data_IF_006057744608
#
_entry.id   IF_006057744608
#
_cell.length_a   1.000
_cell.length_b   1.000
_cell.length_c   1.000
_cell.angle_alpha   90.00
_cell.angle_beta   90.00
_cell.angle_gamma   90.00
#
_symmetry.space_group_name_H-M   'P 1'
#
loop_
_entity.id
_entity.type
_entity.pdbx_description
1 polymer ?
#
# COMPACT_ATOMS: atom_id res chain seq x y z
N UNK A 1 27.97 -4.78 -4.08
CA UNK A 1 28.84 -5.46 -5.65
C UNK A 1 27.80 -4.23 -6.45
N UNK A 2 28.76 -3.01 -7.10
CA UNK A 2 28.94 -2.85 -8.16
C UNK A 2 27.85 -1.69 -8.56
N UNK A 3 28.25 -0.56 -8.60
CA UNK A 3 28.69 0.15 -9.18
C UNK A 3 27.64 0.91 -10.45
N UNK A 4 26.85 2.09 -10.30
CA UNK A 4 25.94 2.62 -11.16
C UNK A 4 26.33 4.29 -11.09
N UNK A 5 27.87 4.44 -11.45
CA UNK A 5 28.38 5.58 -11.66
C UNK A 5 28.06 6.53 -12.53
N UNK A 6 27.54 7.42 -12.10
CA UNK A 6 27.55 9.30 -12.56
C UNK A 6 27.73 9.34 -14.23
N UNK A 7 26.88 9.93 -15.25
CA UNK A 7 27.31 10.31 -16.01
C UNK A 7 26.50 11.66 -16.45
N UNK A 8 25.97 12.87 -15.85
CA UNK A 8 25.72 14.04 -15.95
C UNK A 8 26.82 15.40 -15.63
N UNK A 9 28.05 15.70 -15.96
CA UNK A 9 28.37 16.56 -16.26
C UNK A 9 29.17 17.34 -17.51
N UNK A 10 28.70 17.09 -18.30
CA UNK A 10 29.36 18.07 -19.49
C UNK A 10 28.17 19.04 -20.00
N UNK A 11 27.77 19.90 -19.22
CA UNK A 11 27.08 21.34 -19.63
C UNK A 11 27.31 22.47 -18.61
N UNK A 12 28.37 23.01 -18.33
CA UNK A 12 28.21 24.57 -17.98
C UNK A 12 29.79 24.94 -17.89
N UNK A 13 29.88 25.43 -19.96
CA UNK A 13 31.30 25.64 -19.23
C UNK A 13 31.47 27.51 -19.87
N UNK A 14 30.38 27.50 -20.90
CA UNK A 14 30.47 28.49 -22.36
C UNK A 14 29.21 29.67 -21.87
N UNK A 15 28.96 30.49 -20.55
CA UNK A 15 28.23 31.14 -20.68
C UNK A 15 28.87 32.77 -20.35
N UNK A 16 30.24 32.79 -20.01
CA UNK A 16 31.03 33.78 -19.44
C UNK A 16 31.46 34.93 -20.42
N UNK A 17 31.26 34.65 -21.87
CA UNK A 17 32.36 35.61 -22.91
C UNK A 17 30.93 36.17 -24.09
N UNK A 18 30.23 37.00 -23.70
CA UNK A 18 29.40 37.12 -24.76
C UNK A 18 28.61 38.66 -24.48
N UNK A 19 29.06 39.20 -23.35
CA UNK A 19 28.02 40.72 -22.59
C UNK A 19 29.29 41.89 -23.40
N UNK A 20 30.31 41.72 -23.50
CA UNK A 20 31.03 43.10 -24.39
C UNK A 20 30.94 43.00 -25.86
N UNK A 21 30.45 42.22 -26.99
CA UNK A 21 30.61 42.36 -28.30
C UNK A 21 29.67 43.24 -28.53
N UNK A 22 28.57 43.55 -27.99
CA UNK A 22 27.19 44.02 -28.75
C UNK A 22 26.84 45.31 -28.25
N UNK A 23 27.63 46.23 -27.21
CA UNK A 23 28.07 47.57 -26.90
C UNK A 23 28.21 48.64 -27.84
N UNK A 24 29.42 47.55 -28.57
CA UNK A 24 30.17 48.33 -29.57
C UNK A 24 29.23 48.78 -30.68
N UNK A 25 28.33 47.36 -31.49
CA UNK A 25 27.94 47.79 -32.66
C UNK A 25 26.53 48.85 -32.87
N UNK A 26 26.11 49.03 -31.69
CA UNK A 26 24.74 50.16 -31.73
C UNK A 26 25.21 51.31 -31.45
N UNK A 27 26.84 52.12 -31.54
CA UNK A 27 26.64 53.35 -31.15
C UNK A 27 27.10 54.29 -32.75
N UNK A 28 27.75 53.03 -33.53
CA UNK A 28 27.80 53.85 -34.79
C UNK A 28 26.81 53.36 -35.94
N UNK A 29 25.81 52.23 -36.42
CA UNK A 29 24.98 52.60 -37.32
C UNK A 29 23.24 52.19 -36.40
N UNK A 30 23.09 52.93 -35.71
CA UNK A 30 21.71 52.93 -34.39
C UNK A 30 21.10 54.39 -35.95
N UNK A 31 19.69 53.95 -35.93
CA UNK A 31 19.05 54.58 -36.89
C UNK A 31 18.79 55.79 -35.89
N UNK A 32 18.80 57.03 -36.22
CA UNK A 32 18.72 58.56 -35.06
C UNK A 32 17.27 58.49 -34.86
N UNK A 33 16.09 57.63 -35.40
CA UNK A 33 14.84 57.99 -35.19
C UNK A 33 14.05 56.38 -34.31
N UNK A 34 15.13 55.78 -33.92
CA UNK A 34 15.41 55.01 -32.97
C UNK A 34 16.08 55.20 -31.45
N UNK A 35 16.34 56.27 -30.80
CA UNK A 35 16.42 56.49 -30.02
C UNK A 35 14.85 55.79 -28.66
N UNK A 36 15.73 54.92 -28.92
CA UNK A 36 15.04 54.01 -27.63
C UNK A 36 14.01 55.22 -26.03
N UNK A 37 13.48 55.49 -25.68
CA UNK A 37 12.44 56.59 -25.14
C UNK A 37 13.43 56.41 -23.59
N UNK A 38 13.98 55.42 -23.55
CA UNK A 38 14.88 55.00 -22.61
C UNK A 38 16.29 55.50 -22.35
N UNK A 39 16.78 56.34 -23.47
CA UNK A 39 18.06 56.82 -23.40
C UNK A 39 17.93 57.92 -22.53
N UNK A 40 18.61 58.01 -21.62
CA UNK A 40 18.70 58.69 -20.18
C UNK A 40 18.49 60.33 -20.71
N UNK A 41 17.42 61.01 -20.15
CA UNK A 41 17.24 62.76 -20.27
C UNK A 41 18.68 62.92 -19.56
N UNK A 42 19.31 63.51 -20.20
CA UNK A 42 20.41 64.25 -19.42
C UNK A 42 20.54 64.70 -18.04
N UNK A 43 20.80 64.40 -17.37
CA UNK A 43 19.87 64.92 -15.45
C UNK A 43 20.60 66.47 -15.48
N UNK A 44 21.32 66.35 -15.79
CA UNK A 44 22.49 67.82 -15.10
C UNK A 44 22.85 68.82 -16.47
N UNK A 45 22.18 69.75 -16.62
CA UNK A 45 22.27 70.94 -16.78
C UNK A 45 23.01 71.86 -16.06
N UNK A 46 24.19 72.72 -15.99
CA UNK A 46 24.37 73.64 -15.16
C UNK A 46 23.71 74.99 -15.34
N UNK A 47 22.69 74.94 -14.56
CA UNK A 47 21.93 75.94 -14.80
C UNK A 47 22.28 77.15 -13.98
N UNK A 48 23.57 77.10 -13.15
CA UNK A 48 23.98 78.41 -12.81
C UNK A 48 24.65 79.14 -13.24
N UNK A 49 25.00 79.02 -15.01
CA UNK A 49 25.87 79.39 -15.84
C UNK A 49 24.61 80.19 -16.33
N UNK A 50 24.86 81.88 -16.94
CA UNK A 50 23.78 82.12 -17.98
C UNK A 50 24.30 81.74 -19.00
N UNK A 51 23.10 81.35 -19.70
CA UNK A 51 22.90 80.47 -21.34
C UNK A 51 23.50 81.66 -22.25
N UNK A 52 24.10 82.95 -22.02
CA UNK A 52 24.67 83.77 -22.86
C UNK A 52 26.07 83.98 -22.22
N UNK A 53 26.77 83.79 -21.16
CA UNK A 53 27.93 83.83 -20.58
C UNK A 53 29.46 83.83 -21.72
N UNK A 54 28.78 82.89 -22.27
CA UNK A 54 29.76 82.13 -23.55
C UNK A 54 30.48 83.07 -23.90
N UNK A 55 29.61 84.21 -24.45
CA UNK A 55 29.73 85.34 -25.13
C UNK A 55 30.83 86.02 -25.11
N UNK A 56 31.79 86.04 -23.41
CA UNK A 56 32.76 86.69 -22.92
C UNK A 56 33.77 86.57 -22.92
N UNK A 57 33.76 84.90 -22.83
CA UNK A 57 35.31 84.14 -22.99
C UNK A 57 36.01 84.27 -23.94
N UNK A 58 37.26 84.86 -23.92
CA UNK A 58 38.38 84.73 -24.74
C UNK A 58 38.80 83.18 -25.43
N UNK A 59 39.17 82.67 -24.61
CA UNK A 59 39.47 81.01 -25.15
C UNK A 59 38.64 79.89 -25.36
N UNK A 60 38.94 78.82 -26.07
CA UNK A 60 38.01 77.75 -25.74
C UNK A 60 38.18 77.03 -24.92
N UNK A 61 36.88 76.48 -24.09
CA UNK A 61 37.41 76.02 -22.57
C UNK A 61 37.67 74.60 -22.79
N UNK A 62 37.93 74.21 -23.51
CA UNK A 62 38.30 72.41 -23.29
C UNK A 62 39.74 72.74 -24.28
N UNK A 63 40.16 73.22 -25.44
CA UNK A 63 41.58 73.05 -25.57
C UNK A 63 42.25 74.19 -25.80
N UNK A 64 41.79 75.58 -24.97
CA UNK A 64 42.77 77.20 -25.10
C UNK A 64 42.84 78.07 -26.20
N UNK A 65 42.34 77.09 -27.38
CA UNK A 65 42.21 78.42 -28.71
C UNK A 65 41.89 79.83 -28.48
N UNK A 66 42.30 80.85 -28.77
CA UNK A 66 41.99 81.90 -29.22
C UNK A 66 40.81 82.24 -29.90
N UNK A 67 40.00 82.60 -29.66
CA UNK A 67 38.32 83.09 -30.22
C UNK A 67 38.56 83.58 -31.45
N UNK A 68 39.45 84.68 -31.55
CA UNK A 68 39.96 85.58 -32.64
C UNK A 68 40.73 84.91 -34.13
N UNK A 69 40.77 83.74 -33.75
CA UNK A 69 41.37 82.81 -34.57
C UNK A 69 40.04 81.52 -35.52
N UNK A 70 39.21 81.30 -34.01
CA UNK A 70 38.38 80.47 -34.43
C UNK A 70 37.19 80.93 -34.09
N UNK A 71 35.95 80.12 -34.75
CA UNK A 71 34.78 80.59 -34.73
C UNK A 71 34.08 79.84 -33.54
N UNK A 72 33.51 80.82 -32.21
CA UNK A 72 33.29 80.96 -30.87
C UNK A 72 31.66 80.12 -30.86
N UNK A 73 31.55 79.03 -30.10
CA UNK A 73 30.20 78.51 -30.26
C UNK A 73 30.12 78.51 -28.80
N UNK A 74 28.45 78.38 -28.23
CA UNK A 74 27.62 78.04 -26.97
C UNK A 74 27.49 76.68 -26.89
N UNK A 75 28.21 75.90 -25.91
CA UNK A 75 27.41 74.76 -25.44
C UNK A 75 26.27 74.93 -24.85
N UNK A 76 24.93 73.85 -25.45
CA UNK A 76 23.54 73.99 -24.42
C UNK A 76 23.30 73.63 -23.44
N UNK A 77 24.65 72.82 -22.68
CA UNK A 77 24.40 72.29 -21.12
C UNK A 77 25.32 72.63 -20.35
N UNK A 78 26.30 73.10 -20.28
CA UNK A 78 27.55 73.98 -19.18
C UNK A 78 27.43 75.38 -19.64
N UNK A 79 27.36 75.75 -21.12
CA UNK A 79 27.02 77.48 -21.58
C UNK A 79 28.52 77.98 -21.26
N UNK A 80 29.52 77.37 -21.68
CA UNK A 80 30.74 77.52 -21.70
C UNK A 80 31.41 78.14 -23.42
N UNK A 81 32.31 78.59 -23.34
CA UNK A 81 32.26 78.53 -25.36
C UNK A 81 33.55 78.09 -25.35
N UNK A 82 33.24 77.35 -26.72
CA UNK A 82 34.01 75.87 -27.26
C UNK A 82 34.05 76.52 -28.64
N UNK A 83 35.45 75.77 -29.35
CA UNK A 83 35.61 76.06 -30.67
C UNK A 83 34.58 74.83 -31.22
N UNK A 84 34.09 75.17 -32.68
CA UNK A 84 33.51 74.34 -33.46
C UNK A 84 34.52 72.77 -33.65
N UNK A 85 35.49 72.26 -33.37
CA UNK A 85 36.27 70.89 -32.73
C UNK A 85 36.08 70.64 -32.04
N UNK A 86 35.50 71.50 -30.77
CA UNK A 86 35.23 70.79 -29.24
C UNK A 86 33.84 70.37 -28.89
N UNK A 87 33.18 71.12 -29.80
CA UNK A 87 31.66 70.78 -30.05
C UNK A 87 31.08 70.20 -31.17
N UNK A 88 31.78 69.38 -31.54
CA UNK A 88 31.16 68.30 -32.59
C UNK A 88 29.63 67.60 -32.71
N UNK A 89 29.47 67.12 -31.83
CA UNK A 89 27.97 66.71 -30.93
C UNK A 89 26.59 67.41 -31.20
N UNK A 90 25.71 66.98 -31.39
CA UNK A 90 24.39 67.63 -30.88
C UNK A 90 23.51 66.22 -29.89
N UNK A 91 23.16 67.02 -29.38
CA UNK A 91 22.25 66.23 -28.50
C UNK A 91 20.66 66.79 -28.11
N UNK A 92 19.72 65.71 -28.03
CA UNK A 92 18.51 66.00 -27.19
C UNK A 92 18.50 66.88 -26.07
N UNK A 93 18.56 68.58 -25.35
CA UNK A 93 18.57 68.80 -24.67
C UNK A 93 17.41 68.69 -23.28
N UNK A 94 17.54 68.55 -22.07
CA UNK A 94 16.62 67.49 -21.10
C UNK A 94 15.48 68.37 -21.12
N UNK A 95 15.40 69.78 -20.87
CA UNK A 95 14.71 70.61 -20.53
C UNK A 95 13.51 70.65 -21.79
N UNK A 96 14.23 71.49 -22.89
CA UNK A 96 13.68 71.69 -24.54
C UNK A 96 12.98 70.57 -24.92
N UNK A 97 13.66 69.31 -25.02
CA UNK A 97 13.74 68.20 -25.98
C UNK A 97 14.26 68.08 -27.74
N UNK A 98 15.14 69.43 -27.36
CA UNK A 98 14.94 69.86 -28.75
C UNK A 98 16.93 69.24 -29.18
N UNK A 99 17.04 68.71 -30.19
CA UNK A 99 18.60 68.60 -30.66
C UNK A 99 19.48 69.94 -30.40
N UNK A 100 20.56 69.68 -29.58
CA UNK A 100 20.86 70.95 -29.19
C UNK A 100 22.69 70.90 -28.70
N UNK A 101 23.26 71.91 -29.72
CA UNK A 101 25.05 71.66 -29.69
C UNK A 101 25.40 70.98 -28.45
N UNK A 102 26.46 70.45 -27.97
CA UNK A 102 27.16 70.07 -26.79
C UNK A 102 28.29 70.12 -27.10
N UNK A 103 29.06 70.23 -26.29
CA UNK A 103 31.05 69.89 -26.40
C UNK A 103 31.37 69.09 -25.58
N UNK A 104 32.61 68.59 -26.20
CA UNK A 104 32.59 67.07 -25.97
C UNK A 104 33.06 66.43 -24.74
N UNK A 105 33.34 67.24 -23.60
CA UNK A 105 32.97 67.13 -22.08
C UNK A 105 32.17 66.90 -21.29
N UNK A 106 30.60 67.85 -21.88
CA UNK A 106 29.54 67.55 -21.76
C UNK A 106 28.96 66.16 -22.26
N UNK A 107 29.54 65.77 -23.23
CA UNK A 107 28.77 65.01 -24.22
C UNK A 107 29.49 63.23 -23.53
N UNK A 108 31.05 63.18 -23.46
CA UNK A 108 31.54 62.20 -22.57
C UNK A 108 31.25 61.66 -20.95
N UNK A 109 30.72 63.02 -19.81
CA UNK A 109 29.69 62.81 -18.52
C UNK A 109 28.50 62.37 -18.67
N UNK A 110 27.54 62.77 -20.22
CA UNK A 110 26.74 61.99 -19.93
C UNK A 110 26.89 60.50 -20.42
N UNK A 111 27.39 60.10 -21.55
CA UNK A 111 27.69 58.74 -21.81
C UNK A 111 28.21 58.05 -20.28
N UNK A 112 29.28 58.45 -19.59
CA UNK A 112 29.51 57.72 -18.69
C UNK A 112 28.18 57.81 -17.33
N UNK A 113 27.81 58.58 -17.06
CA UNK A 113 26.21 58.39 -16.54
C UNK A 113 25.09 57.78 -16.86
N UNK A 114 24.90 57.79 -18.09
CA UNK A 114 24.13 56.85 -18.81
C UNK A 114 24.47 55.18 -19.02
N UNK A 115 25.93 55.07 -19.24
CA UNK A 115 26.61 53.66 -18.59
C UNK A 115 26.76 53.46 -17.67
N UNK A 116 26.79 53.86 -16.96
CA UNK A 116 26.21 53.66 -15.09
C UNK A 116 24.92 53.20 -14.91
N UNK A 117 24.17 54.69 -14.76
CA UNK A 117 22.44 54.03 -14.72
C UNK A 117 22.00 52.60 -15.32
N UNK A 118 22.57 52.20 -16.84
CA UNK A 118 22.16 50.96 -17.15
C UNK A 118 22.70 49.62 -16.78
N UNK A 119 24.13 49.97 -15.91
CA UNK A 119 24.39 48.73 -15.28
C UNK A 119 23.93 48.70 -13.89
N UNK A 120 23.84 49.64 -13.44
CA UNK A 120 23.25 49.98 -11.80
C UNK A 120 21.91 48.92 -11.95
N UNK A 121 21.24 49.59 -13.04
CA UNK A 121 19.34 49.00 -13.41
C UNK A 121 19.67 47.54 -13.37
N UNK A 122 20.51 46.95 -14.53
CA UNK A 122 21.07 45.58 -14.67
C UNK A 122 21.29 44.73 -13.82
N UNK A 123 21.95 45.28 -12.95
CA UNK A 123 22.78 44.46 -11.98
C UNK A 123 21.74 44.85 -11.12
N UNK A 124 20.64 45.82 -10.41
CA UNK A 124 19.52 45.48 -9.45
C UNK A 124 18.72 44.68 -9.95
N UNK A 125 18.17 44.50 -11.32
CA UNK A 125 17.13 43.85 -11.54
C UNK A 125 17.83 42.33 -11.52
N UNK A 126 19.44 41.91 -11.80
CA UNK A 126 19.33 40.64 -11.60
C UNK A 126 19.51 40.07 -9.95
N UNK A 127 19.67 41.57 -9.23
CA UNK A 127 19.46 40.97 -7.47
C UNK A 127 18.23 40.66 -7.46
N UNK A 128 17.43 41.53 -7.79
CA UNK A 128 15.93 41.16 -7.58
C UNK A 128 15.35 39.79 -7.62
N UNK A 129 15.69 39.12 -9.40
CA UNK A 129 15.51 38.33 -9.63
C UNK A 129 16.08 36.79 -8.85
N UNK A 130 17.47 36.89 -8.69
CA UNK A 130 18.19 36.40 -7.86
C UNK A 130 17.47 35.90 -6.38
N UNK A 131 17.21 37.13 -5.96
CA UNK A 131 16.21 37.10 -4.30
C UNK A 131 15.31 37.01 -4.75
N UNK A 132 14.40 36.74 -5.68
CA UNK A 132 13.21 35.96 -5.56
C UNK A 132 13.26 34.37 -6.14
N UNK A 133 14.13 34.13 -6.85
CA UNK A 133 14.35 32.98 -7.06
C UNK A 133 15.11 32.15 -5.44
N UNK A 134 15.54 32.66 -4.55
CA UNK A 134 15.70 31.70 -3.45
C UNK A 134 14.71 32.33 -2.85
N UNK A 135 13.82 32.80 -2.70
CA UNK A 135 12.38 33.19 -1.50
C UNK A 135 11.75 31.73 -2.19
N UNK A 136 11.61 31.96 -3.36
CA UNK A 136 10.57 30.36 -4.09
C UNK A 136 11.15 29.32 -3.83
N UNK A 137 12.28 29.33 -3.85
CA UNK A 137 12.93 28.16 -3.76
C UNK A 137 12.66 27.39 -1.78
N UNK A 138 13.11 28.48 -1.06
CA UNK A 138 12.40 27.88 0.27
C UNK A 138 11.38 27.70 0.95
N UNK A 139 10.34 28.55 0.26
CA UNK A 139 8.93 28.12 -0.32
C UNK A 139 8.86 26.82 -0.23
N UNK A 140 9.55 26.06 -1.68
CA UNK A 140 9.10 25.01 -1.90
C UNK A 140 10.18 23.93 -1.08
N UNK A 141 10.88 24.07 -0.08
CA UNK A 141 11.73 23.50 0.68
C UNK A 141 11.04 23.27 1.87
N UNK A 142 10.31 24.53 2.49
CA UNK A 142 9.44 24.32 3.33
C UNK A 142 7.69 23.50 3.28
N UNK A 143 7.26 23.88 1.97
CA UNK A 143 6.14 22.72 1.66
C UNK A 143 6.76 21.20 1.95
N UNK A 144 8.19 20.93 1.42
CA UNK A 144 8.65 19.76 1.04
C UNK A 144 9.00 18.71 2.20
N UNK A 145 9.28 19.41 3.72
CA UNK A 145 9.95 19.18 4.77
C UNK A 145 8.53 19.08 5.82
N UNK A 146 7.24 20.27 5.53
CA UNK A 146 5.78 19.87 5.86
C UNK A 146 5.16 18.34 5.43
N UNK A 147 5.62 18.24 4.16
CA UNK A 147 5.07 17.06 3.91
C UNK A 147 5.96 15.16 4.35
N UNK A 148 7.24 15.55 4.47
CA UNK A 148 7.88 14.85 5.34
C UNK A 148 7.21 14.69 6.58
N UNK A 149 7.20 15.41 7.42
CA UNK A 149 6.37 15.57 8.91
C UNK A 149 5.08 14.83 8.39
N UNK A 150 4.07 15.27 7.97
CA UNK A 150 3.52 14.54 7.27
C UNK A 150 3.07 12.84 6.98
N UNK A 151 3.82 13.05 6.24
CA UNK A 151 4.33 11.33 5.68
C UNK A 151 4.77 10.53 6.90
N UNK A 152 5.84 11.22 8.10
CA UNK A 152 6.36 10.20 9.08
C UNK A 152 5.14 10.31 10.27
N UNK A 153 3.70 10.82 10.54
CA UNK A 153 2.73 10.57 10.87
C UNK A 153 1.91 9.32 10.52
N UNK A 154 1.78 9.89 9.70
CA UNK A 154 0.75 8.18 8.74
C UNK A 154 1.83 7.32 8.72
N UNK A 155 3.00 7.07 8.47
CA UNK A 155 3.89 5.78 8.98
C UNK A 155 3.64 5.03 10.54
N UNK A 156 3.96 6.21 11.23
CA UNK A 156 3.66 5.93 12.60
C UNK A 156 2.03 5.30 12.80
N UNK A 157 1.34 6.07 12.29
CA UNK A 157 -0.07 5.65 12.43
C UNK A 157 -0.49 4.43 12.02
N UNK A 158 0.28 4.32 10.99
CA UNK A 158 -0.07 3.28 10.16
C UNK A 158 0.48 1.65 10.91
N UNK A 159 2.17 2.00 11.34
CA UNK A 159 2.87 0.81 11.93
C UNK A 159 2.02 0.57 13.47
N UNK A 160 1.05 0.85 13.99
CA UNK A 160 0.71 1.07 15.55
C UNK A 160 -0.82 0.45 15.02
N UNK A 161 -1.61 0.65 13.85
CA UNK A 161 -2.33 -0.19 13.47
C UNK A 161 -1.96 -1.52 13.19
N UNK A 162 -0.69 -2.35 12.46
CA UNK A 162 -0.02 -2.78 11.83
C UNK A 162 0.13 -3.75 13.20
N UNK A 163 0.66 -3.37 14.14
CA UNK A 163 0.80 -4.27 15.51
C UNK A 163 -0.35 -4.60 16.57
N UNK A 164 -1.21 -3.75 16.36
CA UNK A 164 -2.52 -4.03 16.69
C UNK A 164 -3.23 -4.92 15.97
N UNK A 165 -3.48 -5.17 14.42
CA UNK A 165 -3.63 -6.49 13.29
C UNK A 165 -2.66 -7.86 14.34
N UNK A 166 -1.63 -7.34 14.08
CA UNK A 166 -0.78 -8.72 14.99
C UNK A 166 -0.73 -9.26 15.62
N UNK A 167 -0.94 -8.51 16.94
CA UNK A 167 -1.86 -8.96 18.18
C UNK A 167 -3.13 -9.58 17.70
N UNK A 168 -3.79 -9.21 17.09
CA UNK A 168 -5.40 -9.80 17.50
C UNK A 168 -5.16 -11.25 16.36
N UNK A 169 -4.36 -11.30 15.34
CA UNK A 169 -3.61 -12.21 14.31
C UNK A 169 -3.42 -13.38 15.62
N UNK A 170 -2.50 -13.12 16.65
CA UNK A 170 -1.73 -14.51 17.47
C UNK A 170 -2.96 -14.96 18.54
N UNK A 171 -3.53 -13.60 18.80
CA UNK A 171 -5.28 -14.23 19.91
C UNK A 171 -5.89 -15.37 18.91
N UNK A 172 -6.15 -14.94 17.74
CA UNK A 172 -7.31 -15.75 16.68
C UNK A 172 -6.78 -16.90 16.64
N UNK A 173 -5.19 -17.03 16.11
CA UNK A 173 -4.25 -18.46 16.07
C UNK A 173 -4.36 -19.77 17.29
N UNK A 174 -4.06 -18.89 18.45
CA UNK A 174 -4.24 -19.50 20.09
C UNK A 174 -5.88 -19.88 19.89
N UNK A 175 -6.87 -19.65 19.93
CA UNK A 175 -8.10 -20.05 19.62
C UNK A 175 -8.55 -21.13 18.97
N UNK A 176 -7.73 -20.71 17.61
CA UNK A 176 -8.08 -21.83 16.57
C UNK A 176 -7.19 -23.24 17.17
N UNK A 177 -5.97 -23.04 17.78
CA UNK A 177 -5.55 -23.78 18.31
C UNK A 177 -5.85 -24.80 19.36
N UNK A 178 -6.60 -23.71 20.18
CA UNK A 178 -8.25 -24.51 21.30
C UNK A 178 -8.99 -25.31 20.67
N UNK A 179 -9.76 -24.92 19.87
CA UNK A 179 -10.34 -25.35 19.35
C UNK A 179 -10.49 -26.17 18.90
N UNK A 180 -9.45 -26.57 17.75
CA UNK A 180 -9.05 -27.95 17.26
C UNK A 180 -8.68 -28.84 18.69
N UNK A 181 -7.95 -28.67 19.66
CA UNK A 181 -7.75 -29.35 20.93
C UNK A 181 -9.24 -29.97 21.20
N UNK A 182 -9.91 -29.30 21.08
CA UNK A 182 -11.20 -29.33 21.87
C UNK A 182 -12.21 -30.76 20.69
N UNK A 183 -12.11 -30.23 19.37
CA UNK A 183 -12.64 -30.73 18.50
C UNK A 183 -12.45 -32.43 18.36
N UNK A 184 -11.13 -32.78 18.50
CA UNK A 184 -10.46 -33.58 18.80
C UNK A 184 -11.16 -34.40 19.76
N UNK A 185 -10.82 -34.28 21.19
CA UNK A 185 -11.64 -34.53 22.11
C UNK A 185 -12.94 -35.42 22.33
N UNK A 186 -13.86 -34.27 21.05
CA UNK A 186 -14.94 -34.64 21.09
C UNK A 186 -15.34 -35.78 19.85
N UNK A 187 -13.92 -35.74 19.16
CA UNK A 187 -14.24 -36.86 18.07
C UNK A 187 -13.35 -38.27 18.56
N UNK A 188 -12.64 -38.45 19.54
CA UNK A 188 -12.51 -39.42 20.46
C UNK A 188 -13.83 -39.73 21.67
N UNK A 189 -14.20 -38.66 22.40
CA UNK A 189 -15.15 -39.38 22.58
C UNK A 189 -16.80 -39.91 22.08
N UNK A 190 -16.72 -39.71 20.62
CA UNK A 190 -17.71 -39.87 20.02
C UNK A 190 -17.20 -41.92 19.38
N UNK A 191 -15.98 -41.70 19.10
CA UNK A 191 -15.46 -42.57 18.44
C UNK A 191 -15.67 -44.02 19.89
N UNK A 192 -15.09 -43.49 20.78
CA UNK A 192 -15.48 -44.71 22.17
C UNK A 192 -17.41 -44.87 22.15
N UNK A 193 -17.92 -43.56 21.96
CA UNK A 193 -19.69 -43.90 22.32
C UNK A 193 -19.99 -44.90 21.05
N UNK A 194 -19.59 -44.41 19.63
CA UNK A 194 -19.79 -45.36 18.77
C UNK A 194 -19.41 -47.27 19.27
N UNK A 195 -18.41 -47.59 19.76
CA UNK A 195 -18.15 -48.62 20.09
C UNK A 195 -18.77 -49.07 21.26
N UNK A 196 -19.25 -48.42 22.31
CA UNK A 196 -20.46 -48.66 22.95
C UNK A 196 -21.75 -48.99 22.82
N UNK A 197 -22.24 -48.55 21.71
CA UNK A 197 -23.37 -48.58 21.07
C UNK A 197 -23.07 -49.56 20.52
N UNK A 198 -21.88 -50.21 19.91
CA UNK A 198 -22.21 -51.38 19.00
C UNK A 198 -22.00 -52.76 20.06
N UNK A 199 -21.05 -52.84 21.10
CA UNK A 199 -21.48 -53.62 22.04
C UNK A 199 -22.45 -53.73 22.63
N UNK A 200 -23.36 -52.87 22.54
CA UNK A 200 -24.66 -52.73 23.50
C UNK A 200 -25.73 -53.24 22.31
N UNK A 201 -25.45 -53.08 21.02
CA UNK A 201 -26.70 -53.57 19.84
C UNK A 201 -26.06 -54.77 19.81
N UNK A 202 -25.33 -55.48 19.99
CA UNK A 202 -24.69 -56.99 19.85
C UNK A 202 -25.48 -57.40 20.90
N UNK A 203 -25.28 -57.30 22.26
CA UNK A 203 -25.94 -57.63 23.65
C UNK A 203 -27.23 -57.77 23.24
N UNK A 204 -28.08 -56.72 22.81
CA UNK A 204 -29.56 -57.13 22.64
C UNK A 204 -30.08 -57.81 21.77
N UNK A 205 -29.05 -58.03 20.13
CA UNK A 205 -29.07 -59.19 19.80
C UNK A 205 -29.54 -60.65 20.10
N UNK A 206 -27.98 -60.71 21.06
CA UNK A 206 -27.81 -61.80 21.56
C UNK A 206 -29.00 -62.48 22.45
N UNK A 207 -29.82 -61.30 23.34
CA UNK A 207 -30.74 -61.05 24.37
C UNK A 207 -32.15 -61.70 23.42
N UNK A 208 -32.09 -60.88 22.26
CA UNK A 208 -33.55 -61.10 21.29
C UNK A 208 -33.12 -63.03 20.78
N UNK A 209 -32.29 -63.17 20.73
CA UNK A 209 -32.30 -65.08 20.19
C UNK A 209 -32.47 -65.85 21.18
N UNK A 210 -31.84 -65.22 22.57
CA UNK A 210 -32.48 -66.43 23.99
C UNK A 210 -33.76 -66.17 24.03
N UNK A 211 -34.89 -64.77 23.94
CA UNK A 211 -36.12 -64.92 24.52
C UNK A 211 -36.49 -65.97 23.19
N UNK A 212 -36.38 -65.60 22.00
CA UNK A 212 -36.99 -66.21 20.99
C UNK A 212 -36.70 -67.68 21.24
N UNK A 213 -35.67 -68.06 21.52
CA UNK A 213 -35.82 -69.76 22.01
C UNK A 213 -36.80 -70.19 23.50
N UNK A 214 -36.64 -69.31 24.09
CA UNK A 214 -37.53 -69.41 25.45
C UNK A 214 -38.50 -69.78 25.11
N UNK A 215 -39.48 -68.46 24.19
CA UNK A 215 -40.35 -68.82 23.69
C UNK A 215 -40.93 -69.74 23.15
N UNK A 216 -39.98 -70.31 22.25
CA UNK A 216 -40.01 -71.79 21.56
C UNK A 216 -40.19 -72.81 22.67
N UNK A 217 -39.23 -73.21 23.99
CA UNK A 217 -39.72 -73.70 24.91
C UNK A 217 -41.10 -74.12 25.60
N UNK A 218 -41.18 -72.35 25.92
CA UNK A 218 -42.66 -72.43 26.74
C UNK A 218 -43.58 -72.76 25.37
N UNK A 219 -43.65 -73.07 24.34
CA UNK A 219 -44.86 -73.41 23.44
C UNK A 219 -44.64 -74.61 23.50
N UNK A 220 -43.46 -75.27 23.45
CA UNK A 220 -43.44 -76.70 23.59
C UNK A 220 -43.96 -77.30 24.60
N UNK A 221 -43.55 -76.58 26.14
CA UNK A 221 -44.05 -77.03 27.33
C UNK A 221 -45.30 -76.62 26.81
N UNK A 222 -46.09 -75.91 26.86
CA UNK A 222 -47.56 -75.61 26.54
C UNK A 222 -48.19 -76.44 25.86
N UNK A 223 -47.66 -76.86 24.74
CA UNK A 223 -48.52 -77.85 23.60
C UNK A 223 -48.56 -79.44 24.36
N UNK A 224 -46.95 -79.95 25.56
CA UNK A 224 -47.42 -81.13 26.00
C UNK A 224 -48.66 -80.81 27.10
N UNK A 225 -48.55 -79.65 28.38
CA UNK A 225 -49.50 -79.36 28.95
C UNK A 225 -50.76 -79.96 28.43
N UNK A 226 -51.00 -79.42 26.54
CA UNK A 226 -52.05 -79.40 26.37
C UNK A 226 -51.99 -80.92 26.44
N UNK A 227 -51.61 -81.31 25.68
CA UNK A 227 -51.47 -82.98 25.65
C UNK A 227 -52.25 -83.93 26.72
N UNK A 228 -51.24 -83.25 28.04
CA UNK A 228 -51.92 -84.25 29.11
C UNK A 228 -52.82 -83.86 29.46
N UNK A 229 -53.53 -82.64 29.50
CA UNK A 229 -54.89 -82.53 29.53
C UNK A 229 -56.13 -82.26 28.96
N UNK A 230 -55.94 -82.91 27.29
CA UNK A 230 -56.77 -83.33 26.58
C UNK A 230 -56.64 -84.75 26.57
N UNK A 231 -55.91 -85.57 27.22
CA UNK A 231 -56.42 -87.10 27.96
C UNK A 231 -55.79 -87.59 26.84
N UNK A 232 -54.89 -87.35 25.98
CA UNK A 232 -55.02 -88.31 24.87
C UNK A 232 -53.14 -89.13 25.15
N UNK A 233 -52.26 -88.61 26.30
CA UNK A 233 -51.66 -89.66 26.87
C UNK A 233 -52.34 -90.31 27.83
N UNK A 234 -53.10 -90.06 28.94
CA UNK A 234 -53.57 -90.92 29.53
C UNK A 234 -54.66 -91.82 28.77
N UNK A 235 -55.16 -91.44 27.45
CA UNK A 235 -55.71 -92.80 26.41
C UNK A 235 -54.98 -93.50 25.96
N UNK A 236 -53.74 -93.38 25.63
CA UNK A 236 -52.53 -94.07 25.03
C UNK A 236 -52.30 -94.60 25.82
N UNK A 237 -51.71 -94.63 27.26
CA UNK A 237 -51.21 -95.36 28.40
C UNK A 237 -52.13 -96.22 28.66
N UNK A 238 -53.71 -95.88 28.78
CA UNK A 238 -54.94 -96.56 29.34
C UNK A 238 -55.30 -97.54 28.12
N UNK A 239 -55.23 -97.68 26.88
CA UNK A 239 -55.08 -98.75 26.03
C UNK A 239 -53.69 -99.56 25.95
N UNK A 240 -52.96 -99.05 26.57
CA UNK A 240 -51.57 -99.72 27.42
C UNK A 240 -51.41 -100.81 27.53
N UNK A 241 -52.11 -99.91 28.75
CA UNK A 241 -52.51 -100.75 30.15
C UNK A 241 -53.86 -102.02 30.33
N UNK A 242 -54.53 -101.56 29.10
CA UNK A 242 -55.56 -102.30 28.72
C UNK A 242 -54.99 -104.01 28.54
N UNK A 243 -54.30 -103.50 27.25
CA UNK A 243 -53.03 -104.25 26.51
C UNK A 243 -52.15 -105.61 27.43
N UNK A 244 -51.74 -105.24 28.51
CA UNK A 244 -51.09 -105.68 29.48
C UNK A 244 -52.12 -106.72 30.52
N UNK A 245 -52.98 -105.80 30.43
CA UNK A 245 -53.97 -106.67 31.91
C UNK A 245 -54.78 -107.95 30.80
N UNK A 246 -54.92 -107.74 29.47
CA UNK A 246 -55.20 -108.68 28.48
C UNK A 246 -54.36 -110.12 28.48
N UNK A 247 -52.92 -109.17 28.06
CA UNK A 247 -51.85 -110.54 28.77
C UNK A 247 -51.89 -111.26 29.53
N UNK A 248 -51.98 -110.70 30.89
CA UNK A 248 -51.40 -110.96 32.09
C UNK A 248 -52.74 -112.18 32.59
N UNK A 249 -54.19 -111.91 32.02
CA UNK A 249 -55.43 -113.01 31.87
C UNK A 249 -54.52 -113.77 30.42
N UNK A 250 -54.15 -113.84 29.64
CA UNK A 250 -53.80 -114.95 28.94
C UNK A 250 -52.71 -115.84 29.44
N UNK A 251 -52.20 -115.18 30.38
CA UNK A 251 -50.58 -115.85 31.26
C UNK A 251 -51.79 -116.66 32.41
N UNK A 252 -51.87 -116.09 33.14
CA UNK A 252 -53.03 -116.43 34.23
C UNK A 252 -54.05 -117.97 33.56
N UNK A 253 -54.75 -117.94 32.29
CA UNK A 253 -55.32 -118.73 31.58
C UNK A 253 -54.03 -120.01 31.59
N UNK A 254 -52.99 -119.76 30.64
CA UNK A 254 -52.16 -120.36 29.94
C UNK A 254 -51.39 -121.37 31.74
N UNK A 255 -51.07 -120.48 32.63
CA UNK A 255 -50.69 -121.30 34.17
C UNK A 255 -51.66 -122.25 34.49
N UNK A 256 -53.23 -122.00 34.66
CA UNK A 256 -54.48 -122.38 35.26
C UNK A 256 -54.30 -124.04 34.24
N UNK A 257 -53.92 -123.84 32.88
CA UNK A 257 -53.92 -125.02 32.09
C UNK A 257 -52.68 -126.26 32.27
N UNK A 258 -51.60 -125.23 32.91
CA UNK A 258 -50.56 -125.97 33.60
C UNK A 258 -50.61 -126.73 34.26
N UNK A 259 -50.95 -126.19 35.27
CA UNK A 259 -51.51 -126.48 36.72
C UNK A 259 -52.69 -127.78 37.09
N UNK A 260 -53.53 -128.18 35.71
CA UNK A 260 -54.32 -129.06 35.73
C UNK A 260 -53.87 -130.17 34.47
N UNK A 261 -53.01 -130.85 35.13
CA UNK A 261 -52.45 -132.42 34.77
C UNK A 261 -52.77 -132.87 33.42
N UNK A 262 -51.90 -133.82 33.61
CA UNK A 262 -51.04 -134.75 33.95
C UNK A 262 -49.19 -134.96 34.20
N UNK A 263 -48.96 -134.98 35.32
CA UNK A 263 -47.20 -135.46 35.20
C UNK A 263 -47.20 -136.61 34.81
N UNK A 264 -46.19 -136.81 34.01
CA UNK A 264 -45.53 -138.09 33.46
C UNK A 264 -45.08 -138.84 34.20
N UNK A 265 -45.61 -140.20 33.67
CA UNK A 265 -44.80 -141.50 34.20
C UNK A 265 -42.88 -141.82 34.13
N UNK A 266 -42.45 -141.79 35.38
CA UNK A 266 -41.49 -142.09 35.27
C UNK A 266 -41.08 -143.74 36.69
N UNK A 267 -40.67 -144.62 35.86
CA UNK A 267 -40.30 -146.29 36.37
C UNK A 267 -38.90 -146.19 37.07
N UNK A 268 -38.46 -146.42 38.27
CA UNK A 268 -38.13 -146.93 38.91
C UNK A 268 -36.30 -146.66 38.63
N UNK A 269 -35.46 -147.16 39.71
CA UNK A 269 -35.45 -147.34 41.03
C UNK A 269 -33.75 -148.14 41.41
N UNK A 270 -33.34 -147.34 42.85
CA UNK A 270 -32.28 -148.51 43.41
C UNK A 270 -31.33 -147.12 44.64
N UNK A 271 -31.27 -146.87 45.68
CA UNK A 271 -30.91 -147.55 46.57
C UNK A 271 -29.61 -147.00 47.17
N UNK A 272 -29.80 -145.94 48.60
CA UNK A 272 -29.07 -146.55 49.82
C UNK A 272 -29.77 -145.64 50.39
#
# INVERSE_FOLDING_TARGET
>A
MSDSSSSESIENRNRGRSLFSNAEKFIINGNPNELDENIGTFARVLTEKDPKSYKNELYCSLCEISFDEVKRKGCAFCYNAVCEECSPFTCAHPNTKRPERICMNCYYTFMEENSYQRVTKELQLMFDKETQAKLEEAKKRKEAENRCEELEKLLKERTEEFDEVLKSKTSLESEISQLKKSLDKINDEMSRSKENISFIQKKFSDQETQISKLIEENNKLSDQIKKSQTGEENNQNSLEVEKLIKENNDLKEKIKFLQTSPKASTCGCIIS
#
